data_IF_408973366359
#
_entry.id   IF_408973366359
#
_cell.length_a   1.000
_cell.length_b   1.000
_cell.length_c   1.000
_cell.angle_alpha   90.00
_cell.angle_beta   90.00
_cell.angle_gamma   90.00
#
_symmetry.space_group_name_H-M   'P 1'
#
loop_
_entity.id
_entity.type
_entity.pdbx_description
1 polymer ?
#
# COMPACT_ATOMS: atom_id res chain seq x y z
N UNK A 1 -46.04 -16.85 52.69
CA UNK A 1 -46.31 -18.21 53.29
C UNK A 1 -46.26 -19.27 52.51
N UNK A 2 -45.75 -20.34 52.93
CA UNK A 2 -45.39 -21.25 51.38
C UNK A 2 -44.08 -20.54 50.98
N UNK A 3 -42.94 -21.39 51.42
CA UNK A 3 -42.23 -22.26 50.90
C UNK A 3 -42.60 -23.35 50.03
N UNK A 4 -42.23 -23.93 48.94
CA UNK A 4 -41.69 -25.37 48.64
C UNK A 4 -40.59 -25.61 47.76
N UNK A 5 -39.43 -26.21 48.44
CA UNK A 5 -38.38 -26.70 47.85
C UNK A 5 -38.57 -28.43 46.97
N UNK A 6 -38.31 -28.66 46.35
CA UNK A 6 -37.73 -29.72 45.68
C UNK A 6 -35.90 -29.82 44.62
N UNK A 7 -35.69 -30.35 44.41
CA UNK A 7 -34.16 -30.49 44.00
C UNK A 7 -34.14 -31.32 43.03
N UNK A 8 -32.92 -31.20 42.33
CA UNK A 8 -32.22 -32.05 41.76
C UNK A 8 -32.36 -32.73 40.15
N UNK A 9 -31.62 -33.16 39.05
CA UNK A 9 -31.45 -33.92 38.35
C UNK A 9 -30.07 -33.27 37.46
N UNK A 10 -28.77 -33.63 37.62
CA UNK A 10 -27.54 -32.80 36.95
C UNK A 10 -27.78 -33.99 35.51
N UNK A 11 -27.12 -33.45 34.40
CA UNK A 11 -26.09 -34.21 33.84
C UNK A 11 -26.05 -33.22 32.39
N UNK A 12 -24.78 -33.15 32.28
CA UNK A 12 -23.93 -32.83 31.25
C UNK A 12 -24.61 -33.05 29.67
N UNK A 13 -24.23 -31.95 28.49
CA UNK A 13 -24.23 -31.92 27.20
C UNK A 13 -23.28 -33.10 26.01
N UNK A 14 -24.14 -33.02 25.21
CA UNK A 14 -23.82 -33.93 23.89
C UNK A 14 -22.23 -33.77 23.45
N UNK A 15 -21.62 -34.76 23.52
CA UNK A 15 -20.53 -34.82 22.56
C UNK A 15 -20.71 -34.90 21.30
N UNK A 16 -20.14 -34.70 20.32
CA UNK A 16 -20.27 -34.18 18.59
C UNK A 16 -18.86 -35.44 18.55
N UNK A 17 -19.79 -36.53 17.89
CA UNK A 17 -18.67 -37.92 16.83
C UNK A 17 -18.28 -37.18 15.55
N UNK A 18 -17.05 -36.98 15.67
CA UNK A 18 -16.28 -37.35 14.25
C UNK A 18 -16.53 -38.82 13.77
N UNK A 19 -17.43 -38.66 12.45
CA UNK A 19 -17.24 -39.68 12.13
C UNK A 19 -16.59 -39.80 10.61
N UNK A 20 -15.77 -40.56 10.24
CA UNK A 20 -14.97 -40.66 9.39
C UNK A 20 -15.32 -41.45 8.44
N UNK A 21 -15.69 -40.51 7.08
CA UNK A 21 -16.17 -41.55 5.67
C UNK A 21 -15.14 -42.20 5.27
N UNK A 22 -15.19 -44.29 5.28
CA UNK A 22 -14.62 -44.61 4.97
C UNK A 22 -15.24 -45.06 3.15
N UNK A 23 -14.51 -44.65 1.89
CA UNK A 23 -15.19 -45.56 0.87
C UNK A 23 -14.52 -46.56 0.49
N UNK A 24 -15.96 -47.28 0.34
CA UNK A 24 -16.23 -48.81 -0.45
C UNK A 24 -16.59 -48.59 -1.43
N UNK A 25 -16.12 -48.95 -2.62
CA UNK A 25 -16.75 -49.01 -3.83
C UNK A 25 -17.59 -50.53 -4.21
N UNK A 26 -18.08 -50.03 -5.29
CA UNK A 26 -19.06 -51.50 -6.47
C UNK A 26 -20.20 -51.81 -5.96
N UNK A 27 -21.18 -51.57 -6.92
CA UNK A 27 -22.46 -52.35 -6.82
C UNK A 27 -23.67 -51.27 -7.58
N UNK A 28 -23.57 -52.09 -8.59
CA UNK A 28 -24.33 -51.05 -9.63
C UNK A 28 -26.39 -51.64 -9.49
N UNK A 29 -27.25 -50.70 -9.83
CA UNK A 29 -28.47 -50.76 -9.70
C UNK A 29 -28.82 -49.99 -10.47
N UNK A 30 -29.68 -49.98 -11.59
CA UNK A 30 -30.41 -48.89 -12.42
C UNK A 30 -32.11 -49.11 -11.39
N UNK A 31 -32.18 -47.44 -11.07
CA UNK A 31 -33.75 -46.98 -11.00
C UNK A 31 -33.99 -45.28 -11.14
N UNK A 32 -34.45 -44.92 -11.81
CA UNK A 32 -34.35 -43.29 -12.53
C UNK A 32 -35.49 -42.50 -11.43
N UNK A 33 -34.34 -41.95 -10.78
CA UNK A 33 -34.98 -40.74 -10.28
C UNK A 33 -34.49 -39.52 -10.76
N UNK A 34 -35.44 -38.67 -11.41
CA UNK A 34 -34.71 -37.24 -11.35
C UNK A 34 -33.86 -36.68 -10.06
N UNK A 35 -32.58 -36.71 -10.76
CA UNK A 35 -31.47 -35.95 -9.23
C UNK A 35 -31.85 -34.32 -9.97
N UNK A 36 -32.43 -33.85 -8.61
CA UNK A 36 -32.11 -32.46 -8.47
C UNK A 36 -30.25 -32.36 -8.60
N UNK A 37 -30.05 -31.68 -9.07
CA UNK A 37 -28.87 -30.88 -9.76
C UNK A 37 -28.17 -30.19 -8.52
N UNK A 38 -27.97 -30.47 -7.09
CA UNK A 38 -27.19 -30.43 -6.45
C UNK A 38 -25.52 -30.09 -7.04
N UNK A 39 -25.34 -28.61 -8.07
CA UNK A 39 -24.32 -28.43 -8.66
C UNK A 39 -23.30 -28.10 -7.27
N UNK A 40 -22.38 -28.61 -7.23
CA UNK A 40 -21.80 -28.40 -6.29
C UNK A 40 -20.74 -27.11 -6.93
N UNK A 41 -20.77 -26.12 -7.12
CA UNK A 41 -19.81 -25.21 -7.88
C UNK A 41 -18.82 -24.83 -7.01
N UNK A 42 -18.04 -26.22 -7.38
CA UNK A 42 -16.18 -25.98 -6.82
C UNK A 42 -15.95 -24.79 -7.51
N UNK A 43 -15.93 -23.63 -7.11
CA UNK A 43 -14.86 -22.63 -7.67
C UNK A 43 -13.66 -23.23 -8.48
N UNK A 44 -12.71 -23.04 -8.94
CA UNK A 44 -12.09 -23.15 -9.90
C UNK A 44 -10.39 -22.48 -9.57
N UNK A 45 -10.97 -21.48 -8.36
CA UNK A 45 -9.91 -20.86 -7.85
C UNK A 45 -10.25 -20.40 -6.28
N UNK A 46 -9.37 -19.90 -5.59
CA UNK A 46 -9.79 -19.44 -4.24
C UNK A 46 -10.22 -18.36 -3.92
N UNK A 47 -11.09 -18.12 -2.83
CA UNK A 47 -11.48 -16.71 -2.52
C UNK A 47 -10.94 -16.56 -1.21
N UNK A 48 -11.08 -14.89 -0.56
CA UNK A 48 -10.56 -14.96 0.51
C UNK A 48 -10.99 -13.88 0.58
N UNK A 49 -11.76 -13.49 1.95
CA UNK A 49 -12.13 -11.95 2.40
C UNK A 49 -11.15 -11.22 3.27
N UNK A 50 -10.49 -10.26 3.65
CA UNK A 50 -9.42 -9.87 3.98
C UNK A 50 -9.80 -8.62 5.01
N UNK A 51 -9.67 -9.00 6.34
CA UNK A 51 -10.37 -8.20 7.07
C UNK A 51 -10.15 -6.95 7.61
N UNK A 52 -9.25 -6.08 6.13
CA UNK A 52 -7.96 -4.83 6.48
C UNK A 52 -8.92 -3.60 7.16
N UNK A 53 -9.74 -3.38 7.83
CA UNK A 53 -10.58 -2.16 8.14
C UNK A 53 -9.84 -1.22 9.06
N UNK A 54 -9.06 -1.54 9.92
CA UNK A 54 -8.56 -0.98 11.11
C UNK A 54 -6.82 -1.40 11.00
N UNK A 55 -6.58 -2.53 10.81
CA UNK A 55 -5.26 -3.16 10.36
C UNK A 55 -4.28 -3.36 9.15
N UNK A 56 -3.77 -3.83 9.00
CA UNK A 56 -2.82 -4.17 7.72
C UNK A 56 -3.25 -5.96 8.02
N UNK A 57 -3.34 -6.73 6.73
CA UNK A 57 -3.50 -7.83 6.85
C UNK A 57 -3.03 -9.15 5.73
N UNK A 58 -2.17 -10.00 6.54
CA UNK A 58 -1.21 -10.69 5.59
C UNK A 58 -2.51 -12.02 4.63
N UNK A 59 -1.84 -12.53 3.66
CA UNK A 59 -2.82 -13.42 3.16
C UNK A 59 -1.64 -14.04 2.67
N UNK A 60 -1.05 -15.48 2.67
CA UNK A 60 -0.32 -16.07 2.26
C UNK A 60 -1.37 -17.16 1.05
N UNK A 61 -1.05 -16.82 -0.33
CA UNK A 61 -1.73 -17.49 -1.50
C UNK A 61 -1.36 -18.70 -1.73
N UNK A 62 -0.37 -19.48 -1.24
CA UNK A 62 -0.20 -20.87 -1.36
C UNK A 62 -1.11 -21.65 0.05
N UNK A 63 -1.11 -21.14 0.82
CA UNK A 63 -2.26 -22.36 1.63
C UNK A 63 -3.45 -21.58 1.81
N UNK A 64 -4.11 -20.48 1.11
CA UNK A 64 -4.89 -19.17 1.59
C UNK A 64 -5.66 -18.62 3.11
N UNK A 65 -4.12 -19.21 3.70
CA UNK A 65 -4.22 -18.33 4.97
C UNK A 65 -4.13 -17.32 5.47
N UNK A 66 -4.54 -16.61 6.23
CA UNK A 66 -4.53 -15.21 6.65
C UNK A 66 -3.19 -15.78 7.85
N UNK A 67 -1.94 -14.21 7.63
CA UNK A 67 -0.83 -14.89 8.58
C UNK A 67 -0.47 -13.58 9.33
N UNK A 68 0.15 -13.84 9.93
CA UNK A 68 1.30 -12.68 10.92
C UNK A 68 2.24 -12.13 9.63
N UNK A 69 2.66 -11.02 10.41
CA UNK A 69 3.33 -10.29 9.27
C UNK A 69 5.00 -10.86 9.10
N UNK A 70 5.57 -11.53 9.80
CA UNK A 70 6.96 -12.10 10.26
C UNK A 70 6.87 -13.83 9.77
N UNK A 71 5.75 -14.18 8.97
CA UNK A 71 5.19 -15.40 8.37
C UNK A 71 5.29 -15.13 6.99
N UNK A 72 4.74 -16.57 6.31
CA UNK A 72 5.57 -15.94 4.52
C UNK A 72 4.47 -15.83 4.20
N UNK A 73 3.97 -14.73 3.73
CA UNK A 73 2.96 -14.03 3.18
C UNK A 73 3.37 -13.05 1.85
N UNK A 74 2.55 -13.03 1.00
CA UNK A 74 2.63 -12.79 -0.44
C UNK A 74 1.81 -11.52 -0.81
N UNK A 75 0.90 -11.43 -0.07
CA UNK A 75 -0.35 -10.01 -0.66
C UNK A 75 -0.35 -9.49 0.90
N UNK A 76 -0.75 -8.13 1.11
CA UNK A 76 -0.64 -7.70 2.29
C UNK A 76 -2.08 -6.59 2.08
N UNK A 77 -3.11 -6.29 2.59
CA UNK A 77 -4.11 -5.42 2.48
C UNK A 77 -4.16 -4.14 3.87
N UNK A 78 -4.20 -3.40 3.69
CA UNK A 78 -5.04 -2.24 4.86
C UNK A 78 -6.12 -1.09 3.91
N UNK A 79 -6.92 -1.31 4.02
CA UNK A 79 -8.50 -1.02 3.47
C UNK A 79 -8.18 -1.12 1.68
N UNK A 80 -7.48 0.01 1.28
CA UNK A 80 -7.72 0.03 -0.26
C UNK A 80 -6.37 -0.42 -0.80
N UNK A 81 -5.52 -0.37 0.53
CA UNK A 81 -3.76 -0.47 -0.35
C UNK A 81 -3.93 -1.39 -0.08
N UNK A 82 -2.95 -2.51 -1.02
CA UNK A 82 -2.43 -3.57 -1.39
C UNK A 82 -1.03 -3.21 -1.63
N UNK A 83 0.12 -4.46 -1.60
CA UNK A 83 1.30 -4.69 -1.02
C UNK A 83 1.24 -6.05 -1.28
N UNK A 84 2.96 -6.36 -1.93
CA UNK A 84 3.40 -7.78 -2.08
C UNK A 84 4.93 -7.84 -0.79
N UNK A 85 4.72 -9.08 -0.98
CA UNK A 85 6.20 -9.32 0.17
C UNK A 85 7.47 -9.01 -0.17
N UNK A 86 7.73 -7.84 -0.37
CA UNK A 86 8.97 -7.07 -1.18
C UNK A 86 9.70 -6.19 -0.95
N UNK A 87 10.72 -5.30 -1.15
CA UNK A 87 10.95 -4.04 -1.14
C UNK A 87 11.43 -3.72 0.37
N UNK A 88 10.30 -2.64 0.04
CA UNK A 88 10.03 -1.61 1.12
C UNK A 88 9.01 -1.90 1.88
N UNK A 89 7.71 -3.21 1.58
CA UNK A 89 7.00 -4.07 1.95
C UNK A 89 6.76 -5.20 2.92
N UNK A 90 8.01 -5.83 2.64
CA UNK A 90 8.55 -6.77 3.58
C UNK A 90 9.67 -7.51 2.79
N UNK A 91 10.53 -9.06 3.94
CA UNK A 91 11.58 -8.87 3.59
C UNK A 91 11.52 -10.23 2.16
N UNK A 92 9.99 -10.40 1.97
CA UNK A 92 10.15 -11.75 0.69
C UNK A 92 10.97 -11.20 -0.47
N UNK A 93 10.51 -12.13 -1.43
CA UNK A 93 11.18 -11.90 -2.84
C UNK A 93 9.70 -11.98 -3.71
N UNK A 94 8.42 -11.61 -3.40
CA UNK A 94 7.05 -11.52 -4.19
C UNK A 94 7.23 -10.24 -4.67
N UNK A 95 6.65 -10.51 -6.06
CA UNK A 95 6.84 -9.45 -7.35
C UNK A 95 5.49 -9.37 -7.72
N UNK A 96 4.96 -8.19 -8.28
CA UNK A 96 3.74 -8.11 -8.83
C UNK A 96 3.88 -8.04 -10.25
N UNK A 97 2.93 -8.11 -11.23
CA UNK A 97 3.01 -6.97 -12.43
C UNK A 97 1.16 -7.17 -12.86
N UNK A 98 0.95 -6.20 -13.29
CA UNK A 98 -0.20 -5.99 -14.50
C UNK A 98 -0.49 -7.30 -15.25
N UNK A 99 -1.31 -8.13 -15.33
CA UNK A 99 -1.81 -8.42 -17.03
C UNK A 99 -2.88 -8.26 -17.30
N UNK A 100 -4.16 -8.05 -17.20
CA UNK A 100 -5.33 -7.47 -17.35
C UNK A 100 -6.05 -6.31 -16.95
N UNK A 101 -5.92 -4.75 -17.62
CA UNK A 101 -5.53 -3.61 -17.10
C UNK A 101 -7.00 -3.29 -17.17
N UNK A 102 -8.36 -3.85 -17.70
CA UNK A 102 -9.74 -3.86 -18.12
C UNK A 102 -9.84 -2.41 -18.35
N UNK A 103 -9.07 -1.70 -19.95
CA UNK A 103 -9.64 -0.57 -20.06
C UNK A 103 -10.90 -0.38 -20.59
N UNK A 104 -11.39 -1.28 -20.93
CA UNK A 104 -12.71 -1.20 -21.26
C UNK A 104 -13.95 -0.52 -20.05
N UNK A 105 -12.94 -0.54 -18.90
CA UNK A 105 -14.01 -0.01 -17.40
C UNK A 105 -13.86 1.95 -17.33
N UNK A 106 -12.47 2.66 -18.62
CA UNK A 106 -12.32 3.89 -18.80
C UNK A 106 -13.13 4.15 -19.90
N UNK A 107 -12.94 5.55 -20.23
CA UNK A 107 -13.45 6.16 -21.33
C UNK A 107 -11.98 6.52 -21.86
N UNK A 108 -12.11 7.24 -23.25
CA UNK A 108 -10.26 7.78 -23.92
C UNK A 108 -9.74 8.67 -22.94
N UNK A 109 -10.43 9.68 -22.07
CA UNK A 109 -9.62 10.16 -21.36
C UNK A 109 -9.08 9.80 -19.92
N UNK A 110 -9.63 8.69 -19.94
CA UNK A 110 -9.03 7.36 -18.25
C UNK A 110 -9.92 8.07 -17.22
N UNK A 111 -11.26 8.57 -17.56
CA UNK A 111 -12.04 8.53 -16.80
C UNK A 111 -13.17 7.24 -16.11
N UNK A 112 -13.38 7.06 -15.25
CA UNK A 112 -14.15 5.67 -14.85
C UNK A 112 -15.68 5.69 -15.72
N UNK A 113 -16.01 4.88 -16.48
CA UNK A 113 -17.32 4.50 -17.00
C UNK A 113 -18.07 3.69 -15.88
N UNK A 114 -18.77 5.12 -15.62
CA UNK A 114 -19.97 4.67 -13.75
C UNK A 114 -20.69 3.33 -14.86
N UNK A 115 -21.24 3.63 -15.84
CA UNK A 115 -21.90 2.25 -16.33
C UNK A 115 -21.29 0.92 -16.17
N UNK A 116 -20.12 0.88 -16.61
CA UNK A 116 -19.51 -0.31 -17.05
C UNK A 116 -19.16 -0.79 -15.04
N UNK A 117 -18.87 -0.29 -14.47
CA UNK A 117 -17.88 -0.30 -13.05
C UNK A 117 -19.82 -0.70 -12.28
N UNK A 118 -20.72 -0.24 -12.28
CA UNK A 118 -21.84 -0.30 -11.78
C UNK A 118 -23.29 -1.79 -12.41
N UNK A 119 -22.54 -2.11 -13.16
CA UNK A 119 -23.04 -3.59 -14.09
C UNK A 119 -21.80 -4.47 -13.90
N UNK A 120 -20.46 -4.78 -13.90
CA UNK A 120 -20.07 -5.58 -13.70
C UNK A 120 -20.42 -6.33 -12.09
N UNK A 121 -19.69 -7.49 -12.28
CA UNK A 121 -19.66 -8.69 -11.21
C UNK A 121 -18.62 -9.28 -11.06
N UNK A 122 -18.25 -10.07 -10.03
CA UNK A 122 -17.20 -10.92 -10.13
C UNK A 122 -17.17 -11.83 -11.06
N UNK A 123 -18.45 -12.59 -11.30
CA UNK A 123 -18.66 -13.62 -11.94
C UNK A 123 -18.82 -12.88 -13.46
N UNK A 124 -19.20 -12.06 -13.75
CA UNK A 124 -19.21 -11.17 -15.55
C UNK A 124 -17.21 -11.15 -15.63
N UNK A 125 -16.72 -10.55 -14.82
CA UNK A 125 -15.30 -10.33 -14.84
C UNK A 125 -14.00 -12.19 -14.75
N UNK A 126 -14.88 -13.01 -14.88
CA UNK A 126 -13.81 -14.27 -14.46
C UNK A 126 -13.23 -14.95 -14.84
N UNK A 127 -13.52 -14.05 -16.76
CA UNK A 127 -12.93 -15.23 -17.96
C UNK A 127 -11.42 -14.31 -17.72
N UNK A 128 -11.64 -13.09 -16.67
CA UNK A 128 -10.30 -12.24 -17.02
C UNK A 128 -9.03 -12.97 -16.33
N UNK A 129 -9.73 -13.84 -15.31
CA UNK A 129 -9.08 -14.35 -14.13
C UNK A 129 -8.73 -15.69 -14.58
N UNK A 130 -9.59 -16.61 -15.39
CA UNK A 130 -8.90 -18.24 -15.96
C UNK A 130 -8.41 -17.95 -17.36
N UNK A 131 -8.40 -16.75 -17.76
CA UNK A 131 -7.88 -16.51 -19.87
C UNK A 131 -6.59 -17.11 -19.53
N UNK A 132 -5.72 -17.20 -20.90
CA UNK A 132 -4.73 -17.25 -21.30
C UNK A 132 -3.96 -15.95 -20.34
N UNK A 133 -3.16 -15.88 -19.51
CA UNK A 133 -1.93 -14.63 -18.83
C UNK A 133 -0.42 -14.80 -20.35
N UNK A 134 -0.14 -13.71 -20.09
CA UNK A 134 1.37 -13.59 -20.87
C UNK A 134 2.38 -13.44 -20.00
N UNK A 135 3.26 -13.37 -19.90
CA UNK A 135 4.47 -13.82 -19.22
C UNK A 135 4.89 -11.90 -19.27
N UNK A 136 4.63 -11.02 -18.36
CA UNK A 136 4.99 -9.87 -18.34
C UNK A 136 6.90 -9.31 -18.62
N UNK A 137 6.34 -8.46 -19.26
CA UNK A 137 8.09 -7.60 -19.55
C UNK A 137 8.66 -7.41 -18.19
N UNK A 138 7.96 -6.89 -17.37
CA UNK A 138 8.94 -6.78 -16.33
C UNK A 138 7.93 -7.66 -14.44
N UNK A 139 8.91 -7.85 -14.11
CA UNK A 139 7.60 -7.91 -12.85
C UNK A 139 8.21 -6.91 -11.60
N UNK A 140 7.45 -6.33 -10.89
CA UNK A 140 7.86 -5.12 -9.81
C UNK A 140 7.86 -5.59 -8.33
N UNK A 141 8.46 -5.41 -7.58
CA UNK A 141 8.47 -5.54 -6.58
C UNK A 141 7.78 -3.96 -5.54
N UNK A 142 7.42 -4.22 -4.61
CA UNK A 142 6.97 -2.73 -3.86
C UNK A 142 8.11 -2.53 -3.33
N UNK A 143 7.85 -0.69 -3.79
CA UNK A 143 9.18 0.27 -3.57
C UNK A 143 8.54 1.51 -1.95
N UNK A 144 9.72 1.79 -1.89
CA UNK A 144 9.47 3.30 -0.87
C UNK A 144 8.46 4.57 -1.96
N UNK A 145 7.77 4.95 -1.48
CA UNK A 145 6.77 6.17 -2.23
C UNK A 145 7.06 6.62 -0.94
N UNK A 146 8.20 8.01 -1.54
CA UNK A 146 8.28 9.27 -0.60
C UNK A 146 7.31 10.61 -0.40
N UNK A 147 6.20 11.01 0.37
CA UNK A 147 5.31 12.26 -0.03
C UNK A 147 6.02 13.43 -0.51
N UNK A 148 7.10 13.54 -0.92
CA UNK A 148 8.40 14.21 -1.56
C UNK A 148 8.82 13.91 -2.99
N UNK A 149 7.93 12.92 -3.22
CA UNK A 149 8.25 12.13 -4.73
C UNK A 149 9.47 11.53 -4.61
N UNK A 150 9.60 11.34 -5.87
CA UNK A 150 11.06 10.27 -6.50
C UNK A 150 12.23 11.72 -5.86
N UNK A 151 13.54 10.92 -5.62
CA UNK A 151 14.64 11.83 -4.68
C UNK A 151 15.30 12.75 -5.80
N UNK A 152 14.89 12.29 -7.34
CA UNK A 152 15.26 13.39 -8.84
C UNK A 152 14.35 14.43 -9.14
N UNK A 153 13.51 14.22 -8.09
CA UNK A 153 12.58 15.34 -7.67
C UNK A 153 13.32 16.72 -7.46
N UNK A 154 14.12 16.76 -6.00
CA UNK A 154 14.43 17.73 -5.34
C UNK A 154 16.04 17.57 -5.37
N UNK A 155 16.55 16.47 -6.01
CA UNK A 155 18.14 16.69 -6.31
C UNK A 155 18.54 16.13 -7.73
N UNK A 156 20.03 16.39 -8.03
CA UNK A 156 20.45 15.62 -9.80
C UNK A 156 21.79 15.50 -9.04
N UNK A 157 22.18 14.39 -9.78
CA UNK A 157 23.49 13.55 -9.73
C UNK A 157 24.46 14.04 -10.89
N UNK A 158 25.58 14.66 -10.75
CA UNK A 158 26.45 15.06 -11.25
C UNK A 158 27.52 13.61 -11.68
N UNK A 159 27.46 12.87 -12.82
CA UNK A 159 28.05 11.93 -13.44
C UNK A 159 29.43 12.17 -13.70
N UNK A 160 30.32 13.35 -13.91
CA UNK A 160 31.77 13.94 -13.54
C UNK A 160 32.40 13.23 -12.31
N UNK A 161 31.42 14.38 -11.25
CA UNK A 161 32.03 14.08 -10.03
C UNK A 161 31.57 12.80 -8.50
N UNK A 162 30.11 12.30 -9.07
CA UNK A 162 29.83 11.08 -8.36
C UNK A 162 29.20 11.46 -7.39
N UNK A 163 28.60 13.48 -7.52
CA UNK A 163 28.02 13.78 -6.51
C UNK A 163 26.71 13.97 -6.48
N UNK A 164 25.78 13.97 -5.86
CA UNK A 164 24.79 14.41 -6.01
C UNK A 164 24.23 15.82 -5.06
N UNK A 165 23.98 16.29 -5.11
CA UNK A 165 23.69 18.20 -4.84
C UNK A 165 21.72 18.26 -5.05
N UNK A 166 21.63 19.32 -4.32
CA UNK A 166 20.37 20.00 -4.18
C UNK A 166 19.54 20.63 -5.86
N UNK A 167 18.37 20.40 -6.00
CA UNK A 167 18.30 21.02 -7.49
C UNK A 167 17.57 22.89 -6.76
N UNK A 168 17.98 23.45 -7.48
CA UNK A 168 17.69 25.13 -7.59
C UNK A 168 16.34 25.67 -7.35
N UNK A 169 15.08 26.41 -6.88
CA UNK A 169 14.28 26.43 -7.56
C UNK A 169 12.88 25.40 -6.54
N UNK A 170 13.20 24.61 -6.29
CA UNK A 170 12.30 23.50 -5.66
C UNK A 170 11.73 23.14 -4.36
N UNK A 171 10.81 23.30 -4.15
CA UNK A 171 10.20 23.56 -2.74
C UNK A 171 9.16 22.19 -2.50
N UNK A 172 8.58 22.72 -1.18
CA UNK A 172 7.30 22.06 -0.89
C UNK A 172 6.43 22.32 -0.04
N UNK A 173 5.08 22.57 -0.03
CA UNK A 173 4.54 22.69 1.75
C UNK A 173 4.72 21.05 2.42
N UNK A 174 4.71 21.75 3.86
CA UNK A 174 5.29 20.18 4.50
C UNK A 174 3.96 20.28 5.28
N UNK A 175 3.06 19.31 6.38
CA UNK A 175 2.75 19.27 7.55
C UNK A 175 3.49 18.62 8.33
N UNK A 176 3.62 19.40 9.49
CA UNK A 176 4.07 18.40 10.96
C UNK A 176 3.77 16.93 11.47
N UNK A 177 4.07 16.18 11.73
CA UNK A 177 3.81 14.91 12.70
C UNK A 177 2.64 15.29 13.29
N UNK A 178 2.40 16.33 14.09
CA UNK A 178 1.07 16.74 14.97
C UNK A 178 0.42 16.90 14.10
N UNK A 179 0.37 17.45 12.88
CA UNK A 179 -0.59 18.12 11.65
C UNK A 179 -1.32 18.99 11.90
N UNK A 180 -1.05 19.40 13.05
CA UNK A 180 -1.75 21.20 12.98
C UNK A 180 -0.33 22.28 12.48
N UNK A 181 0.47 21.89 12.17
CA UNK A 181 1.67 23.06 12.04
C UNK A 181 1.99 22.60 10.33
N UNK A 182 2.55 23.70 9.70
CA UNK A 182 2.76 23.78 8.19
C UNK A 182 4.12 24.46 8.30
N UNK A 183 5.08 24.07 6.86
CA UNK A 183 6.53 24.66 6.38
C UNK A 183 5.89 24.73 5.12
N UNK A 184 6.95 25.66 4.59
CA UNK A 184 7.42 26.28 2.98
C UNK A 184 8.85 25.55 3.24
N UNK A 185 9.06 24.10 2.65
CA UNK A 185 10.62 24.04 2.94
C UNK A 185 11.07 24.07 1.53
N UNK A 186 12.21 24.06 1.75
CA UNK A 186 13.57 24.08 0.49
C UNK A 186 14.71 23.31 0.84
N UNK A 187 15.52 22.54 0.55
CA UNK A 187 16.48 22.24 0.16
C UNK A 187 17.66 23.39 -0.61
N UNK A 188 18.53 23.95 0.37
CA UNK A 188 19.12 24.35 0.31
C UNK A 188 20.74 24.45 -0.27
N UNK A 189 21.39 23.36 0.45
CA UNK A 189 22.76 22.90 0.34
C UNK A 189 22.44 21.01 0.62
N UNK A 190 22.56 20.25 -0.49
CA UNK A 190 22.73 18.67 -0.45
C UNK A 190 24.28 18.67 -1.19
N UNK A 191 25.24 17.81 -0.10
CA UNK A 191 26.33 17.03 -0.43
C UNK A 191 26.12 15.47 -0.58
N UNK A 192 26.34 14.72 -1.02
CA UNK A 192 26.34 13.32 -0.67
C UNK A 192 26.78 12.72 -1.97
N UNK A 193 28.40 12.30 -1.63
CA UNK A 193 29.39 11.47 -2.42
C UNK A 193 28.92 10.41 -2.64
N UNK A 194 28.73 9.78 -4.22
CA UNK A 194 28.35 8.26 -4.33
C UNK A 194 29.45 7.53 -3.80
N UNK A 195 30.76 8.19 -4.56
CA UNK A 195 31.69 7.15 -5.23
C UNK A 195 32.62 7.26 -3.85
N UNK A 196 32.81 7.47 -2.57
CA UNK A 196 33.39 7.71 -1.42
C UNK A 196 32.60 6.66 -0.47
N UNK A 197 31.31 6.33 -0.31
CA UNK A 197 31.03 4.95 0.40
C UNK A 197 30.84 5.84 2.03
N UNK A 198 31.06 7.30 2.16
CA UNK A 198 30.97 7.62 3.30
C UNK A 198 29.35 8.68 3.87
N UNK A 199 28.29 8.08 3.12
CA UNK A 199 26.57 8.72 3.57
C UNK A 199 26.86 10.07 2.73
N UNK A 200 25.93 10.74 3.65
CA UNK A 200 25.44 12.50 2.98
C UNK A 200 26.86 13.07 4.03
N UNK A 201 27.38 14.16 3.30
CA UNK A 201 28.84 14.41 3.94
C UNK A 201 28.12 15.80 4.58
N UNK A 202 26.89 16.55 4.23
CA UNK A 202 26.15 17.21 4.44
C UNK A 202 25.01 17.96 3.74
N UNK A 203 24.15 18.90 4.44
CA UNK A 203 22.75 19.56 4.09
C UNK A 203 22.69 20.53 4.96
N UNK A 204 21.76 21.58 4.28
CA UNK A 204 21.11 22.62 4.69
C UNK A 204 19.32 22.87 4.22
N UNK A 205 18.86 22.39 4.88
CA UNK A 205 17.12 22.86 4.41
C UNK A 205 16.71 23.98 5.54
N UNK A 206 15.69 24.57 4.90
CA UNK A 206 14.94 26.03 5.57
C UNK A 206 13.85 25.53 5.43
N UNK A 207 13.09 26.21 6.52
CA UNK A 207 12.11 26.27 6.91
C UNK A 207 11.16 27.26 7.42
N UNK A 208 10.02 28.28 6.48
CA UNK A 208 9.09 28.63 6.81
C UNK A 208 8.16 28.44 7.82
N UNK A 209 7.95 28.52 8.93
CA UNK A 209 7.05 27.64 9.43
C UNK A 209 6.08 28.82 10.00
N UNK A 210 4.84 28.16 9.59
CA UNK A 210 3.33 28.33 10.12
C UNK A 210 2.62 27.43 11.48
N UNK A 211 3.19 27.81 12.84
CA UNK A 211 3.15 27.09 14.23
C UNK A 211 1.56 27.09 13.91
N UNK A 212 1.24 25.95 14.76
CA UNK A 212 -0.18 25.95 15.17
C UNK A 212 -0.82 26.83 15.74
N UNK A 213 -2.21 27.26 15.07
CA UNK A 213 -2.53 28.34 15.56
C UNK A 213 -2.35 29.80 14.77
N UNK A 214 -0.79 29.50 14.09
CA UNK A 214 -0.72 30.58 13.87
C UNK A 214 -1.39 30.84 12.11
N UNK A 215 -2.04 32.88 11.99
CA UNK A 215 -2.39 32.93 10.40
C UNK A 215 -1.48 32.94 9.15
N UNK A 216 -0.29 32.66 9.33
CA UNK A 216 0.64 33.07 8.54
C UNK A 216 1.54 31.92 8.38
N UNK A 217 3.10 31.99 7.57
CA UNK A 217 3.89 31.55 7.64
C UNK A 217 5.04 32.92 8.25
N UNK A 218 6.08 31.70 9.12
CA UNK A 218 7.05 33.06 9.58
C UNK A 218 7.73 33.40 8.06
N UNK A 219 8.07 34.67 8.63
CA UNK A 219 9.17 35.36 7.79
C UNK A 219 10.46 35.40 7.54
N UNK A 220 10.94 34.43 8.64
CA UNK A 220 12.38 34.32 9.22
C UNK A 220 12.47 32.23 8.65
N UNK A 221 13.44 32.25 8.34
CA UNK A 221 13.20 30.68 8.18
C UNK A 221 14.14 30.23 9.28
N UNK A 222 13.60 28.98 9.53
CA UNK A 222 14.96 28.20 10.17
C UNK A 222 15.26 27.55 9.57
N UNK A 223 16.35 26.55 10.44
CA UNK A 223 17.35 25.78 9.14
C UNK A 223 17.41 24.17 9.72
N UNK A 224 17.32 23.18 9.41
CA UNK A 224 17.89 22.28 9.31
C UNK A 224 19.18 21.85 8.52
N UNK A 225 20.09 22.07 9.69
CA UNK A 225 21.82 21.59 8.89
C UNK A 225 22.02 20.39 9.99
N UNK A 226 23.08 19.65 8.71
CA UNK A 226 23.90 18.68 9.28
C UNK A 226 24.02 18.71 10.89
N UNK A 227 23.77 17.94 11.87
CA UNK A 227 23.81 17.29 13.30
C UNK A 227 25.10 17.48 13.45
N UNK A 228 26.17 17.85 14.23
CA UNK A 228 27.49 17.72 15.37
C UNK A 228 28.14 16.09 15.27
N UNK A 229 28.35 15.60 14.74
CA UNK A 229 28.82 14.28 14.72
C UNK A 229 28.06 13.10 13.67
N UNK A 230 27.10 13.83 13.03
CA UNK A 230 26.57 13.26 11.99
C UNK A 230 27.38 12.26 11.14
N UNK A 231 27.16 10.87 11.49
CA UNK A 231 27.78 10.09 10.43
C UNK A 231 27.41 9.47 9.13
N UNK A 232 26.64 10.36 8.57
CA UNK A 232 26.46 10.50 6.88
C UNK A 232 25.20 9.61 6.97
N UNK A 233 24.26 9.32 7.91
CA UNK A 233 22.97 7.54 7.42
C UNK A 233 21.47 8.80 7.89
N UNK A 234 20.81 8.32 8.38
CA UNK A 234 19.53 8.90 8.62
C UNK A 234 19.54 10.72 9.57
N UNK A 235 18.94 11.54 9.30
CA UNK A 235 18.94 12.42 10.31
C UNK A 235 17.42 13.46 10.21
N UNK A 236 16.80 13.35 11.60
CA UNK A 236 15.56 13.81 11.68
C UNK A 236 15.21 15.17 11.94
N UNK A 237 14.05 16.00 11.73
CA UNK A 237 14.07 17.29 12.44
C UNK A 237 12.53 17.39 12.75
N UNK A 238 12.64 17.88 13.60
CA UNK A 238 10.99 18.78 14.22
C UNK A 238 11.05 19.90 14.13
N UNK A 239 10.21 20.61 13.12
CA UNK A 239 10.33 22.10 12.67
C UNK A 239 9.45 23.15 13.85
N UNK A 240 8.69 22.62 14.66
CA UNK A 240 8.32 23.46 15.53
C UNK A 240 9.08 23.00 16.51
N UNK A 241 9.46 22.66 16.81
CA UNK A 241 10.69 22.51 18.21
C UNK A 241 12.21 23.37 17.41
N UNK A 242 12.36 23.60 16.02
CA UNK A 242 13.52 24.05 15.21
C UNK A 242 14.31 23.24 15.25
N UNK A 243 14.43 21.77 15.85
CA UNK A 243 15.90 21.34 16.56
C UNK A 243 15.75 19.65 15.74
N UNK A 244 17.10 19.12 15.58
CA UNK A 244 17.18 17.66 15.26
C UNK A 244 16.96 16.94 16.29
N UNK A 245 16.16 15.69 15.80
CA UNK A 245 15.53 14.95 16.83
C UNK A 245 16.31 13.31 16.57
N UNK A 246 16.13 12.61 17.83
CA UNK A 246 16.56 11.33 17.56
C UNK A 246 15.23 10.22 16.44
N UNK A 247 16.15 10.11 15.19
CA UNK A 247 14.93 9.23 14.17
C UNK A 247 14.60 7.86 14.98
N UNK A 248 15.19 7.35 15.55
CA UNK A 248 14.38 6.13 16.20
C UNK A 248 13.69 6.03 17.62
N UNK A 249 13.91 7.34 18.21
CA UNK A 249 13.27 7.45 19.65
C UNK A 249 12.13 8.43 19.45
N UNK A 250 11.84 9.68 18.72
CA UNK A 250 11.28 10.93 18.60
C UNK A 250 10.04 9.96 17.66
N UNK A 251 8.96 10.60 18.54
CA UNK A 251 7.64 10.06 17.54
C UNK A 251 7.24 11.97 16.86
N UNK A 252 8.13 13.10 17.21
CA UNK A 252 7.69 14.19 16.75
C UNK A 252 8.49 14.80 15.65
N UNK A 253 9.10 13.78 14.85
CA UNK A 253 9.97 14.57 13.84
C UNK A 253 9.05 14.88 12.36
N UNK A 254 8.95 15.73 11.72
CA UNK A 254 8.07 16.11 10.77
C UNK A 254 9.12 15.38 9.30
N UNK A 255 10.26 15.76 9.35
CA UNK A 255 11.31 15.77 8.17
C UNK A 255 12.10 14.59 8.64
N UNK A 256 12.67 13.92 7.74
CA UNK A 256 14.12 12.95 8.10
C UNK A 256 14.70 12.95 6.64
N UNK A 257 15.71 13.11 6.67
CA UNK A 257 16.89 12.94 5.06
C UNK A 257 17.72 11.85 5.51
N UNK A 258 18.02 10.75 4.18
CA UNK A 258 18.50 9.57 4.69
C UNK A 258 18.95 9.39 3.46
N UNK A 259 19.34 8.13 3.17
CA UNK A 259 20.05 7.10 2.51
C UNK A 259 19.57 5.44 2.67
N UNK A 260 19.30 4.62 1.48
CA UNK A 260 19.94 3.46 2.25
C UNK A 260 20.04 2.63 0.69
N UNK A 261 21.44 2.11 1.06
CA UNK A 261 21.77 1.20 -0.43
C UNK A 261 22.27 2.55 -1.44
N UNK A 262 21.69 2.70 -2.52
CA UNK A 262 21.62 3.62 -3.30
C UNK A 262 20.76 4.53 -3.40
N UNK A 263 19.92 4.28 -2.78
CA UNK A 263 19.30 5.23 -2.54
C UNK A 263 18.62 6.09 -1.41
N UNK A 264 18.55 7.76 -2.00
CA UNK A 264 18.45 8.76 -0.87
C UNK A 264 17.21 9.10 -0.75
N UNK A 265 16.76 9.54 -0.03
CA UNK A 265 15.56 9.91 0.13
C UNK A 265 15.42 11.10 1.12
N UNK A 266 13.98 12.12 0.86
CA UNK A 266 12.70 12.96 1.93
C UNK A 266 12.23 11.86 2.75
N UNK A 267 11.98 12.23 4.11
CA UNK A 267 10.48 11.40 4.37
C UNK A 267 9.75 12.01 5.21
N UNK A 268 8.19 11.83 5.48
CA UNK A 268 7.83 12.37 5.89
C UNK A 268 7.45 11.58 7.41
N UNK A 269 7.34 11.87 8.67
CA UNK A 269 6.42 11.61 9.98
C UNK A 269 4.95 11.23 9.89
N UNK A 270 4.95 10.00 8.30
CA UNK A 270 3.19 9.61 8.34
C UNK A 270 3.73 8.33 7.50
N UNK A 271 1.85 7.30 7.59
CA UNK A 271 2.56 6.13 6.54
C UNK A 271 3.01 5.28 7.38
N UNK A 272 4.10 4.58 6.23
CA UNK A 272 5.26 3.71 6.72
C UNK A 272 6.40 4.25 7.12
N UNK A 273 6.76 5.58 7.21
CA UNK A 273 7.89 5.92 7.66
C UNK A 273 7.95 6.49 9.20
N UNK A 274 6.54 7.06 9.63
CA UNK A 274 6.25 7.20 10.98
C UNK A 274 4.50 7.20 11.61
N UNK A 275 3.97 7.38 12.34
CA UNK A 275 3.09 7.42 13.30
C UNK A 275 2.23 9.12 13.22
N UNK A 276 3.02 9.33 12.50
CA UNK A 276 2.65 10.84 12.51
C UNK A 276 1.46 11.02 11.81
N UNK A 277 0.64 12.25 11.35
CA UNK A 277 0.30 12.99 10.61
C UNK A 277 0.75 13.48 9.93
N UNK A 278 2.53 13.65 9.58
CA UNK A 278 3.02 14.38 8.44
C UNK A 278 2.73 14.42 7.32
N UNK A 279 3.11 14.80 5.96
CA UNK A 279 2.60 14.92 5.04
C UNK A 279 3.40 15.97 3.94
N UNK A 280 4.11 16.01 2.86
CA UNK A 280 4.50 17.09 2.00
C UNK A 280 3.36 17.49 0.52
N UNK A 281 3.65 18.35 -0.10
CA UNK A 281 2.83 18.78 -1.04
C UNK A 281 3.71 17.90 -2.73
N UNK A 282 3.05 18.14 -3.74
CA UNK A 282 3.99 17.79 -4.93
C UNK A 282 4.95 19.06 -4.63
N UNK A 283 5.84 18.62 -5.67
CA UNK A 283 7.02 19.33 -5.96
C UNK A 283 6.47 21.18 -6.82
N UNK A 284 6.88 22.42 -5.65
CA UNK A 284 6.38 23.26 -6.26
C UNK A 284 8.07 24.18 -6.81
N UNK A 285 7.78 25.18 -7.83
CA UNK A 285 9.22 26.45 -7.71
C UNK A 285 8.88 26.86 -6.13
N UNK A 286 10.43 27.57 -6.00
CA UNK A 286 10.33 28.32 -4.47
C UNK A 286 9.20 29.66 -4.40
N UNK A 287 9.66 30.22 -5.83
CA UNK A 287 8.62 31.08 -6.46
C UNK A 287 6.92 31.00 -5.93
N UNK A 288 6.71 30.44 -6.45
CA UNK A 288 5.39 29.77 -6.00
C UNK A 288 4.36 29.48 -4.71
N UNK A 289 5.60 28.91 -4.05
CA UNK A 289 6.05 28.58 -2.47
C UNK A 289 5.64 30.25 -1.88
N UNK A 290 6.72 30.83 -2.33
CA UNK A 290 6.71 32.36 -1.53
C UNK A 290 5.37 33.38 -1.93
N UNK A 291 4.85 32.99 -2.96
CA UNK A 291 3.57 33.80 -3.05
C UNK A 291 1.92 33.58 -1.65
N UNK A 292 2.60 31.89 -1.32
CA UNK A 292 1.44 31.15 0.01
C UNK A 292 1.67 32.13 1.40
N UNK A 293 0.94 32.98 1.67
CA UNK A 293 1.43 33.73 2.77
C UNK A 293 0.82 32.83 3.98
N UNK A 294 -0.26 32.01 3.80
CA UNK A 294 -0.06 30.62 4.65
C UNK A 294 -0.32 29.57 4.26
N UNK A 295 -0.92 28.36 5.12
CA UNK A 295 -1.25 27.26 4.62
C UNK A 295 -2.71 26.85 3.90
N UNK A 296 -3.00 26.63 2.45
CA UNK A 296 -3.76 27.21 1.84
C UNK A 296 -5.59 25.93 2.27
N UNK A 297 -5.15 25.36 3.44
CA UNK A 297 -6.52 24.61 4.18
C UNK A 297 -6.79 23.37 3.24
N UNK A 298 -5.94 22.66 2.30
CA UNK A 298 -6.61 21.77 1.47
C UNK A 298 -5.85 20.55 1.94
N UNK A 299 -6.37 19.76 3.00
CA UNK A 299 -5.39 18.82 3.61
C UNK A 299 -5.04 17.69 2.36
N UNK A 300 -5.60 17.57 1.60
CA UNK A 300 -5.36 16.83 0.26
C UNK A 300 -4.23 16.39 -0.47
N UNK A 301 -3.95 17.98 -0.25
CA UNK A 301 -2.48 18.03 -1.15
C UNK A 301 -0.92 17.71 -0.41
N UNK A 302 -1.60 17.04 0.99
CA UNK A 302 -0.90 16.53 1.75
C UNK A 302 -0.27 15.21 1.73
N UNK A 303 0.42 14.42 0.72
CA UNK A 303 1.12 12.89 0.42
C UNK A 303 1.79 12.78 1.36
N UNK A 304 1.05 11.70 2.21
CA UNK A 304 1.76 10.56 2.83
C UNK A 304 3.11 9.91 2.51
N UNK A 305 4.56 9.57 3.28
CA UNK A 305 5.29 8.38 2.96
C UNK A 305 4.12 6.78 2.83
N UNK A 306 4.61 6.22 1.90
CA UNK A 306 3.46 4.90 1.64
C UNK A 306 4.70 4.05 0.97
N UNK A 307 4.26 2.79 0.89
CA UNK A 307 5.29 1.79 0.18
C UNK A 307 3.85 1.11 -0.48
N UNK A 308 4.79 0.78 -2.27
CA UNK A 308 3.24 0.15 -3.23
C UNK A 308 4.49 0.17 -3.92
N UNK A 309 3.74 -0.99 -4.89
CA UNK A 309 4.31 -1.43 -6.61
C UNK A 309 3.44 -1.50 -7.37
N UNK A 310 2.86 -2.64 -7.99
CA UNK A 310 2.03 -3.06 -9.20
C UNK A 310 1.02 -2.33 -8.95
N UNK A 311 -0.13 -2.71 -7.85
CA UNK A 311 -1.27 -2.75 -7.05
C UNK A 311 -1.32 -0.86 -6.69
N UNK A 312 -0.23 -0.02 -6.51
CA UNK A 312 -0.58 1.35 -6.39
C UNK A 312 -0.32 1.86 -7.32
N UNK A 313 0.59 1.88 -8.68
CA UNK A 313 0.90 1.99 -9.64
C UNK A 313 -1.00 1.94 -10.52
N UNK A 314 -1.41 0.81 -10.55
CA UNK A 314 -2.57 0.04 -11.31
C UNK A 314 -3.30 0.06 -10.16
N UNK A 315 -4.35 1.54 -9.77
CA UNK A 315 -6.00 1.00 -8.85
C UNK A 315 -6.77 0.15 -9.09
N UNK A 316 -6.91 -0.64 -8.45
CA UNK A 316 -7.92 -1.79 -8.91
C UNK A 316 -9.49 -1.21 -8.43
N UNK A 317 -9.68 -0.20 -8.25
CA UNK A 317 -10.65 0.27 -7.87
C UNK A 317 -11.61 1.83 -8.28
N UNK A 318 -12.53 1.93 -8.57
CA UNK A 318 -13.29 3.33 -8.65
C UNK A 318 -13.93 4.28 -7.40
N UNK A 319 -14.03 5.08 -6.96
CA UNK A 319 -14.80 5.75 -6.04
C UNK A 319 -15.90 7.01 -6.48
N UNK A 320 -17.01 6.93 -5.83
CA UNK A 320 -18.22 8.04 -5.88
C UNK A 320 -19.00 7.65 -7.11
N UNK A 321 -18.56 6.58 -7.64
CA UNK A 321 -19.31 6.98 -8.98
C UNK A 321 -20.85 7.27 -9.33
N UNK A 322 -21.54 7.17 -8.18
CA UNK A 322 -22.77 7.34 -7.72
C UNK A 322 -23.12 8.87 -6.89
N UNK A 323 -22.28 9.16 -6.54
CA UNK A 323 -22.32 9.87 -5.29
C UNK A 323 -22.85 9.47 -3.87
N UNK A 324 -22.26 8.54 -3.94
CA UNK A 324 -22.83 7.56 -2.28
C UNK A 324 -21.60 7.23 -2.17
N UNK A 325 -20.29 7.97 -2.23
CA UNK A 325 -19.34 7.60 -1.23
C UNK A 325 -18.94 5.64 -1.31
N UNK A 326 -19.20 5.46 -2.47
CA UNK A 326 -18.83 3.89 -2.21
C UNK A 326 -17.85 3.53 -2.92
N UNK A 327 -17.20 2.27 -2.91
CA UNK A 327 -15.97 1.50 -4.50
C UNK A 327 -16.57 0.89 -4.39
N UNK A 328 -16.02 0.56 -5.67
CA UNK A 328 -16.28 -0.32 -7.43
C UNK A 328 -15.10 -0.53 -7.46
N UNK A 329 -15.01 -2.76 -7.55
CA UNK A 329 -13.77 -2.68 -7.99
C UNK A 329 -13.96 -2.86 -10.02
N UNK A 330 -12.48 -2.38 -10.33
CA UNK A 330 -12.42 -2.96 -11.78
C UNK A 330 -12.26 -4.22 -12.41
N UNK A 331 -11.56 -5.04 -11.06
CA UNK A 331 -11.18 -6.72 -11.60
C UNK A 331 -10.17 -6.80 -12.42
N UNK A 332 -9.34 -5.46 -12.58
CA UNK A 332 -7.91 -6.02 -13.17
C UNK A 332 -7.70 -7.25 -12.39
N UNK A 333 -6.66 -7.65 -13.26
CA UNK A 333 -6.29 -9.60 -13.21
C UNK A 333 -4.55 -9.25 -13.08
N UNK A 334 -3.86 -9.33 -12.06
CA UNK A 334 -2.64 -9.08 -11.37
C UNK A 334 -1.91 -10.55 -11.64
N UNK A 335 -0.82 -10.61 -11.74
CA UNK A 335 0.38 -11.56 -11.63
C UNK A 335 1.14 -11.49 -10.29
N UNK A 336 1.28 -12.47 -9.24
CA UNK A 336 1.61 -12.38 -8.10
C UNK A 336 2.72 -13.37 -8.60
N UNK A 337 3.67 -13.39 -8.43
CA UNK A 337 5.10 -14.72 -8.13
C UNK A 337 5.75 -14.75 -6.80
N UNK A 338 5.78 -15.96 -6.42
CA UNK A 338 6.24 -15.87 -4.95
C UNK A 338 7.50 -15.62 -5.02
N UNK A 339 8.36 -16.22 -6.00
CA UNK A 339 9.96 -15.38 -5.39
C UNK A 339 10.55 -14.81 -7.35
N UNK A 340 10.66 -13.84 -7.10
CA UNK A 340 11.01 -13.21 -8.36
C UNK A 340 12.94 -14.22 -8.77
N UNK A 341 13.93 -14.41 -7.92
CA UNK A 341 14.95 -15.11 -8.10
C UNK A 341 14.63 -16.37 -8.84
N UNK A 342 13.62 -17.23 -8.41
CA UNK A 342 13.28 -18.56 -8.71
C UNK A 342 12.42 -18.09 -10.27
N UNK A 343 12.83 -18.77 -11.48
CA UNK A 343 12.15 -18.91 -12.50
C UNK A 343 11.21 -20.28 -12.12
N UNK A 344 10.72 -20.91 -11.68
CA UNK A 344 10.06 -21.85 -11.05
C UNK A 344 9.11 -21.81 -9.62
N UNK A 345 9.35 -20.45 -9.49
CA UNK A 345 8.31 -20.58 -8.43
C UNK A 345 6.87 -19.54 -8.76
N UNK A 346 5.76 -20.46 -7.97
CA UNK A 346 4.58 -20.30 -8.22
C UNK A 346 4.49 -18.95 -8.88
N UNK A 347 3.26 -19.15 -9.73
CA UNK A 347 2.76 -17.58 -9.80
C UNK A 347 1.06 -17.59 -9.89
N UNK A 348 0.13 -16.69 -9.24
CA UNK A 348 -0.74 -16.74 -9.30
C UNK A 348 -1.45 -15.62 -10.31
N UNK A 349 -2.60 -15.80 -10.48
CA UNK A 349 -3.36 -14.50 -11.14
C UNK A 349 -4.37 -14.11 -9.89
N UNK A 350 -4.78 -12.81 -9.31
CA UNK A 350 -5.38 -12.47 -8.63
C UNK A 350 -6.42 -10.99 -8.99
N UNK A 351 -7.10 -11.33 -8.42
CA UNK A 351 -8.29 -9.87 -8.54
C UNK A 351 -8.72 -9.57 -7.28
N UNK A 352 -8.69 -8.26 -7.28
CA UNK A 352 -9.73 -7.59 -5.97
C UNK A 352 -11.23 -7.66 -6.88
N UNK A 353 -12.17 -8.23 -5.76
CA UNK A 353 -13.33 -8.83 -6.45
C UNK A 353 -14.63 -7.77 -5.63
N UNK A 354 -14.07 -7.09 -4.54
CA UNK A 354 -15.15 -6.43 -3.49
C UNK A 354 -14.72 -5.77 -1.92
N UNK A 355 -14.80 -4.87 -1.70
CA UNK A 355 -14.56 -3.97 -1.02
C UNK A 355 -15.64 -3.94 0.57
N UNK A 356 -16.08 -4.71 0.50
CA UNK A 356 -17.46 -4.90 1.62
C UNK A 356 -17.59 -5.77 1.76
N UNK A 357 -17.93 -6.19 3.01
CA UNK A 357 -18.93 -7.85 3.54
C UNK A 357 -20.28 -7.34 2.86
N UNK A 358 -20.47 -8.80 3.65
CA UNK A 358 -21.87 -9.35 3.29
C UNK A 358 -23.14 -8.16 4.02
N UNK A 359 -22.64 -7.31 5.00
CA UNK A 359 -23.38 -6.80 5.81
C UNK A 359 -23.42 -5.18 5.12
N UNK A 360 -22.49 -4.87 4.32
CA UNK A 360 -21.67 -3.31 3.73
C UNK A 360 -20.97 -2.94 4.60
N UNK A 361 -20.22 -3.69 5.59
CA UNK A 361 -18.82 -2.92 5.80
C UNK A 361 -17.81 -2.64 5.35
N UNK A 362 -17.54 -1.62 5.27
CA UNK A 362 -16.28 -1.03 4.05
C UNK A 362 -15.19 -1.57 4.90
N UNK A 363 -14.05 -1.60 4.32
CA UNK A 363 -12.50 -1.58 4.15
C UNK A 363 -12.37 -3.17 4.68
N UNK A 364 -12.97 -4.28 3.83
CA UNK A 364 -13.44 -5.98 3.97
C UNK A 364 -13.07 -6.17 2.51
N UNK A 365 -11.88 -6.01 1.62
CA UNK A 365 -11.81 -5.97 0.35
C UNK A 365 -11.86 -7.96 0.23
N UNK A 366 -12.19 -8.65 -1.06
CA UNK A 366 -12.43 -10.04 -0.90
C UNK A 366 -11.29 -9.87 -2.47
N UNK A 367 -10.32 -10.85 -2.62
CA UNK A 367 -9.73 -11.63 -3.25
C UNK A 367 -9.94 -12.94 -4.08
N UNK A 368 -9.82 -13.09 -5.23
CA UNK A 368 -9.81 -14.30 -6.01
C UNK A 368 -8.66 -14.85 -6.57
N UNK A 369 -8.06 -15.92 -6.55
CA UNK A 369 -6.87 -15.88 -6.91
C UNK A 369 -6.67 -17.17 -7.55
N UNK A 370 -5.44 -17.81 -8.34
CA UNK A 370 -5.47 -19.29 -8.51
C UNK A 370 -4.17 -19.14 -9.09
N UNK A 371 -3.10 -20.58 -9.12
CA UNK A 371 -2.11 -20.59 -10.05
C UNK A 371 -2.04 -20.83 -11.46
N UNK A 372 -1.51 -19.92 -11.99
CA UNK A 372 -1.07 -20.21 -13.42
C UNK A 372 0.31 -20.03 -14.15
N UNK A 373 0.36 -20.92 -15.15
CA UNK A 373 1.31 -20.85 -16.21
C UNK A 373 1.65 -19.63 -17.76
N UNK A 374 2.09 -18.69 -16.80
CA UNK A 374 2.13 -17.19 -17.88
C UNK A 374 2.76 -17.70 -18.93
N UNK A 375 2.11 -17.79 -20.72
CA UNK A 375 2.43 -18.10 -21.44
C UNK A 375 3.56 -16.70 -21.84
N UNK A 376 4.73 -17.31 -22.78
CA UNK A 376 5.67 -16.47 -23.57
C UNK A 376 4.55 -15.09 -24.66
N UNK A 377 4.77 -14.58 -24.76
CA UNK A 377 4.07 -13.39 -25.45
C UNK A 377 4.50 -13.89 -26.26
N UNK A 378 3.63 -14.02 -28.43
CA UNK A 378 3.47 -13.98 -29.35
C UNK A 378 4.98 -13.40 -29.75
N UNK A 379 5.55 -13.72 -30.39
CA UNK A 379 6.32 -12.26 -31.56
C UNK A 379 5.65 -11.49 -32.65
#
# INVERSE_FOLDING_TARGET
MKEISMDLFDTRPPAIVLAALALTACGGGSDNSIAEDDATDVSSFSEQLMPAATETVYLNLETGAMVEEDDDWHIAANRLNFKVNSGASGSGRVVGALSVAQDDFYDGNGDPDANVFTNATAISEEEHLLGILEEPASWQADEFASAFGASDAWSQYDSATGIISEKADVGYLVRSAEGDSYARMRVVDFNFPTRKGQGIEGFTFEFNVQASGASQFSPTPISFTTPTGYDGGDACFDFDSASAVDCASSEVWDVQVGFSGRDWYLKSNSGVSGNGSGGASDQMTWSELAGNDSDPGVPQIYNTDSTGGVFTDNTWYAYNLTNQHKIWPNFRTFLIKADTDDPQSTVWALQIVGYYDQNGTSGQPTVSWLPVEPQQAQE
#
